data_IF_422021269348
#
_entry.id   IF_422021269348
#
_cell.length_a   1.000
_cell.length_b   1.000
_cell.length_c   1.000
_cell.angle_alpha   90.00
_cell.angle_beta   90.00
_cell.angle_gamma   90.00
#
_symmetry.space_group_name_H-M   'P 1'
#
loop_
_entity.id
_entity.type
_entity.pdbx_description
1 polymer ?
#
# COMPACT_ATOMS: atom_id res chain seq x y z
N UNK A 1 3.14 -26.45 -2.76
CA UNK A 1 4.89 -26.39 -4.00
C UNK A 1 5.29 -25.15 -3.86
N UNK A 2 6.55 -24.68 -3.57
CA UNK A 2 7.08 -23.82 -3.78
C UNK A 2 7.51 -23.59 -4.71
N UNK A 3 7.82 -22.35 -5.96
CA UNK A 3 7.92 -22.37 -6.96
C UNK A 3 9.56 -21.10 -6.82
N UNK A 4 10.14 -20.77 -7.37
CA UNK A 4 11.57 -20.04 -7.11
C UNK A 4 11.60 -19.43 -8.91
N UNK A 5 11.67 -18.41 -8.80
CA UNK A 5 11.94 -17.44 -10.21
C UNK A 5 13.37 -17.17 -10.12
N UNK A 6 14.21 -17.38 -11.11
CA UNK A 6 15.68 -16.52 -11.05
C UNK A 6 15.95 -15.73 -12.28
N UNK A 7 16.26 -14.37 -12.10
CA UNK A 7 16.58 -13.84 -12.93
C UNK A 7 18.07 -13.98 -12.82
N UNK A 8 18.26 -14.44 -14.55
CA UNK A 8 19.27 -14.55 -15.40
C UNK A 8 19.95 -14.42 -16.61
N UNK A 9 20.55 -13.88 -16.89
CA UNK A 9 20.69 -13.81 -18.88
C UNK A 9 21.90 -14.53 -19.23
N UNK A 10 21.87 -15.47 -18.36
CA UNK A 10 22.92 -16.85 -18.29
C UNK A 10 21.70 -18.31 -18.69
N UNK A 11 21.82 -18.80 -19.79
CA UNK A 11 20.53 -19.94 -20.06
C UNK A 11 21.53 -21.29 -19.37
N UNK A 12 22.67 -21.20 -19.18
CA UNK A 12 23.24 -22.40 -18.58
C UNK A 12 23.26 -22.73 -16.88
N UNK A 13 22.36 -22.08 -16.31
CA UNK A 13 22.25 -21.82 -15.11
C UNK A 13 22.10 -22.59 -14.23
N UNK A 14 23.45 -23.20 -13.37
CA UNK A 14 22.99 -24.61 -12.75
C UNK A 14 22.09 -24.37 -11.15
N UNK A 15 21.19 -24.91 -11.60
CA UNK A 15 20.10 -25.04 -10.30
C UNK A 15 20.57 -25.57 -8.99
N UNK A 16 21.32 -26.68 -9.17
CA UNK A 16 21.71 -27.26 -7.92
C UNK A 16 22.95 -26.83 -7.46
N UNK A 17 23.90 -25.51 -7.76
CA UNK A 17 24.17 -25.15 -7.22
C UNK A 17 23.59 -23.75 -6.33
N UNK A 18 22.44 -23.28 -7.11
CA UNK A 18 21.74 -21.71 -5.93
C UNK A 18 21.06 -23.08 -5.52
N UNK A 19 20.35 -24.00 -5.33
CA UNK A 19 19.98 -24.86 -4.29
C UNK A 19 20.99 -25.27 -2.94
N UNK A 20 22.24 -25.52 -3.59
CA UNK A 20 23.39 -25.88 -2.20
C UNK A 20 23.80 -24.58 -1.36
N UNK A 21 23.44 -23.41 -2.37
CA UNK A 21 23.72 -22.20 -1.64
C UNK A 21 22.72 -21.51 -0.76
N UNK A 22 20.98 -22.27 -1.56
CA UNK A 22 20.38 -21.62 -0.66
C UNK A 22 19.92 -22.32 0.69
N UNK A 23 20.38 -23.54 1.01
CA UNK A 23 20.51 -24.36 1.91
C UNK A 23 21.79 -23.86 2.99
N UNK A 24 22.59 -23.35 2.72
CA UNK A 24 23.46 -22.69 4.02
C UNK A 24 22.76 -21.20 4.86
N UNK A 25 21.87 -21.20 3.99
CA UNK A 25 21.08 -19.74 4.97
C UNK A 25 19.34 -20.17 5.19
N UNK A 26 18.78 -20.86 4.21
CA UNK A 26 17.17 -21.25 4.17
C UNK A 26 17.37 -22.40 4.82
N UNK A 27 16.28 -23.22 5.55
CA UNK A 27 16.09 -24.06 6.15
C UNK A 27 15.56 -25.55 5.26
N UNK A 28 15.68 -26.34 5.25
CA UNK A 28 15.58 -27.67 4.34
C UNK A 28 13.51 -27.17 3.43
N UNK A 29 12.89 -27.12 4.51
CA UNK A 29 11.32 -26.80 3.57
C UNK A 29 11.38 -25.52 3.09
N UNK A 30 12.61 -24.79 3.33
CA UNK A 30 12.18 -23.01 2.65
C UNK A 30 12.84 -23.51 0.81
N UNK A 31 14.03 -24.30 0.92
CA UNK A 31 14.33 -24.70 -0.30
C UNK A 31 13.63 -25.13 -1.41
N UNK A 32 13.07 -24.52 -2.33
CA UNK A 32 12.48 -25.26 -3.40
C UNK A 32 13.25 -26.43 -4.40
N UNK A 33 12.65 -27.12 -4.84
CA UNK A 33 12.76 -28.28 -5.65
C UNK A 33 12.98 -27.47 -7.00
N UNK A 34 12.21 -26.51 -7.51
CA UNK A 34 11.88 -25.92 -8.76
C UNK A 34 12.13 -24.80 -9.03
N UNK A 35 13.08 -24.38 -9.51
CA UNK A 35 13.63 -23.37 -10.60
C UNK A 35 13.26 -22.92 -11.71
N UNK A 36 12.68 -21.62 -11.86
CA UNK A 36 12.23 -20.89 -12.88
C UNK A 36 13.40 -20.11 -13.17
N UNK A 37 14.04 -19.83 -14.40
CA UNK A 37 15.31 -19.29 -14.79
C UNK A 37 14.02 -18.30 -16.10
N UNK A 38 13.96 -16.86 -15.46
CA UNK A 38 13.38 -15.85 -16.56
C UNK A 38 14.36 -14.75 -16.72
N UNK A 39 14.71 -13.90 -18.06
CA UNK A 39 16.06 -13.09 -18.48
C UNK A 39 15.39 -12.19 -17.38
N UNK A 40 14.24 -12.22 -17.09
CA UNK A 40 13.59 -10.61 -16.19
C UNK A 40 12.74 -10.63 -15.60
N UNK A 41 12.27 -10.49 -14.65
CA UNK A 41 10.75 -10.10 -13.96
C UNK A 41 9.77 -9.75 -14.56
N UNK A 42 8.55 -9.79 -15.10
CA UNK A 42 7.34 -8.94 -15.80
C UNK A 42 6.90 -8.37 -14.89
N UNK A 43 7.70 -7.37 -14.79
CA UNK A 43 7.37 -6.19 -14.32
C UNK A 43 5.64 -5.81 -14.63
N UNK A 44 4.60 -6.65 -14.32
CA UNK A 44 3.30 -6.13 -14.69
C UNK A 44 2.38 -4.66 -14.57
N UNK A 45 3.16 -3.72 -14.11
CA UNK A 45 2.68 -2.69 -14.02
C UNK A 45 1.81 -1.53 -14.71
N UNK A 46 1.61 -2.35 -15.86
CA UNK A 46 0.67 -2.17 -16.84
C UNK A 46 -0.49 -2.87 -17.64
N UNK A 47 -0.09 -4.49 -16.46
CA UNK A 47 -0.30 -6.11 -17.21
C UNK A 47 -2.15 -5.92 -16.75
N UNK A 48 -2.67 -6.98 -16.74
CA UNK A 48 -3.45 -8.36 -16.55
C UNK A 48 -2.97 -8.00 -14.86
N UNK A 49 -4.31 -7.33 -13.80
CA UNK A 49 -4.22 -7.64 -12.30
C UNK A 49 -4.22 -9.21 -11.87
N UNK A 50 -3.17 -9.34 -11.06
CA UNK A 50 -3.13 -10.32 -10.72
C UNK A 50 -4.06 -11.19 -9.75
N UNK A 51 -4.53 -12.29 -9.61
CA UNK A 51 -5.84 -13.35 -9.38
C UNK A 51 -6.19 -12.89 -7.91
N UNK A 52 -5.00 -12.30 -7.56
CA UNK A 52 -5.29 -11.38 -5.82
C UNK A 52 -5.58 -10.30 -5.60
N UNK A 53 -5.16 -9.57 -6.69
CA UNK A 53 -6.11 -8.08 -6.68
C UNK A 53 -7.39 -8.74 -7.71
N UNK A 54 -7.43 -8.84 -8.28
CA UNK A 54 -8.79 -9.65 -9.23
C UNK A 54 -9.73 -10.04 -7.66
N UNK A 55 -9.53 -10.38 -6.71
CA UNK A 55 -10.21 -11.25 -5.64
C UNK A 55 -10.77 -9.98 -4.97
N UNK A 56 -9.99 -9.15 -4.70
CA UNK A 56 -10.05 -8.08 -3.76
C UNK A 56 -10.52 -7.01 -4.38
N UNK A 57 -10.88 -6.42 -5.92
CA UNK A 57 -11.45 -5.93 -6.40
C UNK A 57 -12.87 -6.18 -6.52
N UNK A 58 -12.99 -7.64 -6.75
CA UNK A 58 -14.70 -8.30 -6.77
C UNK A 58 -15.40 -8.27 -5.83
N UNK A 59 -14.49 -8.37 -4.67
CA UNK A 59 -15.09 -8.78 -3.18
C UNK A 59 -15.60 -7.58 -2.31
N UNK A 60 -14.34 -6.19 -2.83
CA UNK A 60 -14.88 -5.09 -3.02
C UNK A 60 -16.62 -4.50 -3.28
N UNK A 61 -15.99 -4.43 -4.94
CA UNK A 61 -17.27 -4.41 -5.53
C UNK A 61 -19.01 -5.02 -5.34
N UNK A 62 -18.65 -6.08 -4.64
CA UNK A 62 -19.75 -7.31 -4.32
C UNK A 62 -20.62 -6.69 -2.85
N UNK A 63 -19.72 -6.33 -1.74
CA UNK A 63 -19.58 -6.10 -0.57
C UNK A 63 -20.14 -4.75 -0.18
N UNK A 64 -19.68 -3.46 -1.44
CA UNK A 64 -20.55 -2.26 -1.50
C UNK A 64 -21.41 -2.10 -2.64
N UNK A 65 -22.12 -3.03 -3.09
CA UNK A 65 -23.17 -2.95 -3.83
C UNK A 65 -24.10 -2.48 -3.42
N UNK A 66 -24.83 -1.19 -3.79
CA UNK A 66 -25.76 -0.63 -3.12
C UNK A 66 -27.37 -1.26 -2.19
N UNK A 67 -27.64 -2.68 -2.87
CA UNK A 67 -28.19 -3.47 -2.22
C UNK A 67 -27.93 -4.50 -0.98
N UNK A 68 -26.50 -4.65 -0.69
CA UNK A 68 -25.72 -4.82 0.70
C UNK A 68 -25.38 -3.41 1.06
N UNK A 69 -26.18 -3.46 2.69
CA UNK A 69 -25.22 -2.60 3.55
C UNK A 69 -24.33 -2.57 3.77
N UNK A 70 -22.74 -2.46 3.33
CA UNK A 70 -21.36 -2.72 3.60
C UNK A 70 -20.91 -1.27 3.40
N UNK A 71 -20.39 -1.05 4.45
CA UNK A 71 -20.13 0.47 4.50
C UNK A 71 -18.61 0.57 5.00
N UNK A 72 -18.52 -0.69 5.79
CA UNK A 72 -17.08 -0.96 6.55
C UNK A 72 -15.91 -1.40 5.36
N UNK A 73 -14.87 -0.65 5.04
CA UNK A 73 -13.74 -1.63 4.47
C UNK A 73 -13.18 -2.61 4.98
N UNK A 74 -12.58 -3.74 4.71
CA UNK A 74 -12.01 -4.77 5.63
C UNK A 74 -10.61 -4.85 5.02
N UNK A 75 -10.25 -3.75 3.48
CA UNK A 75 -8.83 -4.25 3.21
C UNK A 75 -7.94 -2.61 3.18
N UNK A 76 -8.26 -2.16 4.10
CA UNK A 76 -7.49 -1.03 4.83
C UNK A 76 -6.61 -1.29 5.84
N UNK A 77 -5.44 -1.40 5.25
CA UNK A 77 -4.18 -1.14 6.28
C UNK A 77 -3.41 0.26 6.93
N UNK A 78 -3.74 -0.03 8.18
CA UNK A 78 -3.37 1.25 9.30
C UNK A 78 -2.12 1.18 9.77
N UNK A 79 -1.26 2.21 9.32
CA UNK A 79 0.27 2.17 10.04
C UNK A 79 -0.08 3.77 11.14
N UNK A 80 0.03 3.52 12.19
CA UNK A 80 0.19 4.77 13.19
C UNK A 80 1.38 4.83 13.58
N UNK A 81 1.98 6.00 13.50
CA UNK A 81 3.18 6.37 14.22
C UNK A 81 3.35 7.16 15.31
N UNK A 82 3.33 7.34 16.72
CA UNK A 82 3.58 8.50 17.74
C UNK A 82 4.98 9.33 17.07
N UNK A 83 4.74 10.95 16.79
CA UNK A 83 5.97 11.27 17.15
C UNK A 83 5.90 12.19 17.94
N UNK A 84 6.99 11.80 18.62
CA UNK A 84 7.48 12.65 20.28
C UNK A 84 8.88 13.34 19.40
N UNK A 85 8.30 14.31 18.52
CA UNK A 85 9.84 15.35 18.91
C UNK A 85 9.68 16.83 19.96
N UNK A 86 10.84 16.95 20.17
CA UNK A 86 11.06 18.27 21.21
C UNK A 86 10.53 19.87 19.70
N UNK A 87 10.38 19.11 18.44
CA UNK A 87 10.40 20.47 17.46
C UNK A 87 9.11 20.00 17.02
N UNK A 88 8.63 21.50 16.19
CA UNK A 88 7.23 21.02 15.66
C UNK A 88 7.65 20.49 14.08
N UNK A 89 7.02 19.83 13.31
CA UNK A 89 6.72 18.77 12.55
C UNK A 89 6.34 19.77 11.68
N UNK A 90 7.09 20.21 10.57
CA UNK A 90 7.47 20.61 9.16
C UNK A 90 5.98 19.82 8.07
N UNK A 91 4.71 20.41 8.42
CA UNK A 91 3.84 19.56 7.57
C UNK A 91 4.15 19.93 5.96
N UNK A 92 4.82 20.86 5.60
CA UNK A 92 5.06 20.86 3.76
C UNK A 92 6.25 19.81 3.51
N UNK A 93 7.20 19.77 4.46
CA UNK A 93 8.62 18.86 4.12
C UNK A 93 8.14 17.45 4.52
N UNK A 94 6.65 16.76 4.97
CA UNK A 94 6.14 16.15 5.10
C UNK A 94 5.69 15.56 4.03
N UNK A 95 4.83 16.64 3.58
CA UNK A 95 3.86 16.54 2.37
C UNK A 95 4.62 16.04 0.60
N UNK A 96 5.94 17.07 0.96
CA UNK A 96 7.20 16.80 -0.05
C UNK A 96 7.52 15.29 -0.31
N UNK A 97 8.21 14.71 1.34
CA UNK A 97 8.69 13.33 1.33
C UNK A 97 7.44 12.37 1.20
N UNK A 98 6.99 12.90 1.04
CA UNK A 98 5.65 11.47 0.49
C UNK A 98 5.08 11.31 -0.67
N UNK A 99 5.22 13.04 -1.42
CA UNK A 99 4.93 13.02 -3.00
C UNK A 99 6.31 12.63 -3.46
N UNK A 100 7.71 12.47 -2.90
CA UNK A 100 8.66 11.53 -3.81
C UNK A 100 8.65 10.08 -3.58
N UNK A 101 8.04 9.91 -2.71
CA UNK A 101 8.19 8.45 -2.37
C UNK A 101 6.59 7.86 -3.02
N UNK A 102 5.95 7.98 -3.23
CA UNK A 102 4.67 8.25 -4.09
C UNK A 102 5.32 8.17 -5.74
N UNK A 103 5.99 9.27 -5.80
CA UNK A 103 6.27 9.23 -6.99
C UNK A 103 7.59 8.14 -7.65
N UNK A 104 8.19 7.95 -6.84
CA UNK A 104 9.45 6.76 -7.11
C UNK A 104 8.60 5.37 -7.10
N UNK A 105 7.67 5.40 -6.08
CA UNK A 105 7.09 4.30 -6.54
C UNK A 105 5.83 3.72 -6.68
N UNK A 106 5.77 2.75 -8.06
CA UNK A 106 4.50 2.93 -9.07
C UNK A 106 3.17 2.71 -8.26
N UNK A 107 3.68 1.22 -7.20
CA UNK A 107 2.77 0.68 -6.60
C UNK A 107 1.60 1.95 -6.05
N UNK A 108 1.63 2.94 -5.58
CA UNK A 108 0.95 3.74 -4.66
C UNK A 108 0.22 4.99 -5.61
N UNK A 109 0.38 4.32 -6.93
CA UNK A 109 -0.28 5.05 -8.47
C UNK A 109 -0.99 4.07 -9.34
N UNK A 110 -0.89 2.59 -9.03
CA UNK A 110 -1.56 1.60 -9.49
C UNK A 110 -3.02 1.81 -8.92
N UNK A 111 -3.51 2.03 -10.36
CA UNK A 111 -5.51 2.07 -10.60
C UNK A 111 -5.32 0.53 -10.90
N UNK A 112 -6.82 0.04 -11.02
CA UNK A 112 -7.37 -1.35 -11.40
C UNK A 112 -8.27 -0.54 -12.22
N UNK A 113 -8.44 -0.99 -13.34
CA UNK A 113 -9.52 -0.68 -14.08
C UNK A 113 -9.76 -1.68 -14.72
N UNK A 114 -10.82 -1.86 -15.49
CA UNK A 114 -11.27 -2.66 -15.92
C UNK A 114 -11.08 -2.36 -17.96
N UNK A 115 -10.63 -3.21 -19.09
CA UNK A 115 -10.52 -2.72 -20.26
C UNK A 115 -10.77 -4.31 -20.73
N UNK A 116 -10.93 -4.65 -21.99
CA UNK A 116 -11.59 -5.32 -22.56
C UNK A 116 -11.76 -6.91 -21.63
N UNK A 117 -13.14 -6.62 -20.93
CA UNK A 117 -13.35 -7.55 -20.35
C UNK A 117 -12.19 -8.30 -19.17
N UNK A 118 -11.04 -7.59 -19.27
CA UNK A 118 -9.74 -7.55 -17.93
C UNK A 118 -9.69 -6.90 -16.61
N UNK A 119 -9.43 -6.99 -15.47
CA UNK A 119 -9.07 -6.11 -14.59
C UNK A 119 -7.79 -5.52 -14.99
N UNK A 120 -6.96 -4.86 -15.13
CA UNK A 120 -5.87 -4.18 -15.96
C UNK A 120 -5.16 -3.22 -14.82
N UNK A 121 -4.07 -3.82 -14.23
CA UNK A 121 -3.04 -2.43 -13.96
C UNK A 121 -2.79 -1.16 -14.68
N UNK A 122 -3.28 0.06 -13.73
CA UNK A 122 -2.59 1.03 -14.48
C UNK A 122 -1.83 1.79 -13.98
N UNK A 123 -0.81 2.30 -14.20
CA UNK A 123 -0.27 3.53 -13.79
C UNK A 123 -0.10 4.85 -14.00
N UNK A 124 -0.63 5.71 -12.89
CA UNK A 124 -1.08 6.61 -13.38
C UNK A 124 -0.02 7.71 -13.32
N UNK A 125 0.10 9.25 -14.15
CA UNK A 125 1.13 9.54 -14.29
C UNK A 125 1.36 10.65 -12.49
N UNK A 126 2.48 11.26 -12.77
CA UNK A 126 2.74 11.65 -11.26
C UNK A 126 1.85 12.80 -11.48
N UNK A 127 1.05 13.34 -10.77
CA UNK A 127 0.01 14.92 -10.34
C UNK A 127 0.27 15.23 -8.96
N UNK A 128 -0.56 16.26 -8.84
CA UNK A 128 -0.21 17.07 -7.38
C UNK A 128 -1.07 16.74 -6.70
N UNK A 129 -2.68 15.62 -7.36
CA UNK A 129 -3.49 14.76 -6.30
C UNK A 129 -3.28 13.46 -6.03
N UNK A 130 -1.83 12.90 -6.05
CA UNK A 130 -1.86 11.66 -5.55
C UNK A 130 -1.97 10.73 -4.53
N UNK A 131 -2.55 11.61 -3.67
CA UNK A 131 -2.86 11.09 -1.90
C UNK A 131 -3.62 12.23 -1.45
N UNK A 132 -4.61 11.53 -0.21
CA UNK A 132 -5.48 12.72 0.51
C UNK A 132 -3.98 12.89 1.15
N UNK A 133 -4.22 14.21 2.37
CA UNK A 133 -3.55 14.62 3.38
C UNK A 133 -4.56 15.15 4.60
N UNK A 134 -4.87 14.80 5.37
CA UNK A 134 -5.48 15.42 6.04
C UNK A 134 -4.98 16.02 7.38
N UNK A 135 -5.48 16.92 8.16
CA UNK A 135 -4.99 17.25 9.52
C UNK A 135 -6.07 17.38 10.58
N UNK A 136 -6.36 16.45 11.54
CA UNK A 136 -7.47 17.41 12.56
C UNK A 136 -6.80 17.02 14.11
N UNK A 137 -7.06 18.40 14.79
CA UNK A 137 -6.88 18.11 16.25
C UNK A 137 -7.65 17.34 16.65
N UNK A 138 -7.25 16.61 18.04
CA UNK A 138 -7.76 15.33 18.43
C UNK A 138 -8.30 16.28 19.92
N UNK A 139 -9.57 16.25 20.56
CA UNK A 139 -10.30 16.88 21.61
C UNK A 139 -10.18 16.22 22.79
N UNK A 140 -10.23 14.53 22.42
CA UNK A 140 -10.32 13.64 23.36
C UNK A 140 -10.08 12.25 23.04
N UNK A 141 -9.84 11.05 23.91
CA UNK A 141 -9.31 10.14 23.45
C UNK A 141 -10.52 9.60 22.84
N UNK A 142 -11.99 9.62 23.00
CA UNK A 142 -13.40 9.50 22.18
C UNK A 142 -12.92 9.58 20.46
N UNK A 143 -13.02 10.65 20.56
CA UNK A 143 -12.61 11.75 19.14
C UNK A 143 -10.91 11.35 18.76
N UNK A 144 -9.96 10.62 19.44
CA UNK A 144 -9.31 9.42 18.55
C UNK A 144 -9.65 8.26 18.12
N UNK A 145 -10.40 7.50 18.76
CA UNK A 145 -10.64 6.40 18.60
C UNK A 145 -11.69 6.41 17.56
N UNK A 146 -12.56 7.63 17.45
CA UNK A 146 -13.64 7.46 16.17
C UNK A 146 -12.77 7.81 15.05
N UNK A 147 -11.88 8.80 15.43
CA UNK A 147 -10.56 8.92 14.15
C UNK A 147 -10.31 7.75 13.10
N UNK A 148 -9.47 7.12 14.37
CA UNK A 148 -9.07 6.01 13.56
C UNK A 148 -9.54 4.53 13.28
N UNK A 149 -11.15 4.36 14.16
CA UNK A 149 -12.24 3.66 13.85
C UNK A 149 -12.36 4.03 12.22
N UNK A 150 -12.50 5.41 11.82
CA UNK A 150 -13.09 5.79 10.62
C UNK A 150 -11.96 5.52 9.68
N UNK A 151 -10.82 5.57 9.72
CA UNK A 151 -9.33 5.03 9.37
C UNK A 151 -9.42 4.17 8.81
N UNK A 152 -9.53 3.13 9.59
CA UNK A 152 -9.92 1.49 9.35
C UNK A 152 -11.20 0.68 8.16
N UNK A 153 -11.92 1.87 8.92
CA UNK A 153 -13.72 1.17 8.36
C UNK A 153 -14.08 2.20 7.13
N UNK A 154 -13.46 2.96 6.75
CA UNK A 154 -14.31 3.91 5.59
C UNK A 154 -14.09 3.64 4.49
N UNK A 155 -14.51 3.08 3.77
CA UNK A 155 -14.50 2.53 2.52
C UNK A 155 -14.23 3.65 1.44
N UNK A 156 -14.85 4.35 1.86
CA UNK A 156 -14.46 6.18 0.88
C UNK A 156 -13.03 6.89 0.79
N UNK A 157 -12.51 6.71 1.85
CA UNK A 157 -10.81 6.86 2.04
C UNK A 157 -10.01 6.43 0.38
N UNK A 158 -10.19 5.66 0.13
CA UNK A 158 -9.80 4.45 -1.25
C UNK A 158 -10.41 4.81 -2.54
N UNK A 159 -10.03 4.71 -3.41
CA UNK A 159 -10.15 4.88 -4.58
C UNK A 159 -9.39 3.57 -5.53
N UNK A 160 -9.50 2.48 -5.87
CA UNK A 160 -8.55 2.00 -6.83
C UNK A 160 -8.53 1.72 -7.99
N UNK A 161 -10.16 2.50 -8.63
CA UNK A 161 -9.96 2.53 -9.95
C UNK A 161 -8.94 4.25 -10.49
N UNK A 162 -9.11 4.90 -9.51
CA UNK A 162 -8.35 6.25 -9.93
C UNK A 162 -7.05 6.20 -9.17
N UNK A 163 -6.37 4.50 -8.72
CA UNK A 163 -5.23 4.79 -8.34
C UNK A 163 -5.05 5.47 -6.49
N UNK A 164 -5.90 5.62 -5.78
CA UNK A 164 -6.01 6.21 -4.87
C UNK A 164 -5.86 5.54 -3.47
N UNK A 165 -4.78 4.75 -3.46
CA UNK A 165 -4.30 3.10 -2.28
C UNK A 165 -3.44 3.58 -1.33
N UNK A 166 -2.94 5.13 -1.46
CA UNK A 166 -2.64 5.69 0.02
C UNK A 166 -3.11 6.95 0.48
N UNK A 167 -3.19 7.24 1.94
CA UNK A 167 -3.66 7.86 2.77
C UNK A 167 -2.87 8.68 3.86
N UNK A 168 -2.67 9.90 4.10
CA UNK A 168 -2.18 10.03 5.41
C UNK A 168 -2.79 11.16 6.03
N UNK A 169 -2.91 10.89 7.30
CA UNK A 169 -4.27 11.86 8.19
C UNK A 169 -3.11 12.14 9.27
N UNK A 170 -2.71 13.47 9.60
CA UNK A 170 -1.58 13.82 11.01
C UNK A 170 -2.98 13.98 12.36
N UNK A 171 -2.60 13.77 13.13
CA UNK A 171 -3.29 14.21 14.30
C UNK A 171 -2.54 14.76 15.23
N UNK A 172 -3.19 16.53 15.29
CA UNK A 172 -2.52 17.22 16.57
C UNK A 172 -3.17 17.03 17.99
N UNK A 173 -2.58 17.22 19.04
CA UNK A 173 -2.79 17.12 20.14
C UNK A 173 -3.28 18.86 20.13
N UNK A 174 -4.48 19.74 20.99
CA UNK A 174 -3.74 20.85 21.01
C UNK A 174 -2.59 20.88 21.69
N UNK A 175 -1.63 21.55 21.22
CA UNK A 175 -0.79 22.82 22.31
C UNK A 175 -1.95 23.97 22.85
N UNK A 176 -2.58 23.52 24.08
CA UNK A 176 -2.54 24.41 24.87
C UNK A 176 -1.25 25.61 24.99
N UNK A 177 -1.80 26.59 24.51
CA UNK A 177 -1.18 27.61 25.25
C UNK A 177 -1.35 28.08 26.75
N UNK A 178 0.03 27.72 27.63
CA UNK A 178 -0.37 27.91 28.82
C UNK A 178 0.83 28.93 29.05
N UNK A 179 0.90 29.88 27.81
CA UNK A 179 1.64 31.06 28.37
C UNK A 179 0.89 32.45 28.80
N UNK A 180 0.23 32.49 29.81
CA UNK A 180 -0.31 33.31 30.21
C UNK A 180 -0.78 33.15 31.61
N UNK A 181 0.04 34.13 32.48
CA UNK A 181 -0.67 34.66 34.39
C UNK A 181 -0.21 33.16 35.24
N UNK A 182 0.43 33.33 35.64
CA UNK A 182 1.49 34.09 36.56
C UNK A 182 2.80 33.92 36.97
#
# INVERSE_FOLDING_TARGET
>A
MLIAYVVSNDLELNTDEIREYCKKYLRRYMVTSYFIVIDKFPINANGVASFAQQRLWMDEKIRFNESINGQTSVYNELLIYKLTTATSLSIDRLRQALTNIIGKYEIFRTALIYDQDKLMQKILPISNNLFDLEITCVMNDTHLKQIVLNEETNRSLFNLEQGRVFRCHILCQSCNNNDDNN
#
